data_IF_963964172953
#
_entry.id   IF_963964172953
#
_cell.length_a   1.000
_cell.length_b   1.000
_cell.length_c   1.000
_cell.angle_alpha   90.00
_cell.angle_beta   90.00
_cell.angle_gamma   90.00
#
_symmetry.space_group_name_H-M   'P 1'
#
loop_
_entity.id
_entity.type
_entity.pdbx_description
1 polymer ?
#
# COMPACT_ATOMS: atom_id res chain seq x y z
N UNK A 1 71.18 -55.12 -54.49
CA UNK A 1 71.52 -53.64 -54.58
C UNK A 1 71.45 -52.69 -53.04
N UNK A 2 72.85 -52.64 -51.83
CA UNK A 2 73.55 -51.54 -50.96
C UNK A 2 73.70 -50.49 -52.01
N UNK A 3 73.45 -49.09 -51.23
CA UNK A 3 73.58 -48.92 -48.85
C UNK A 3 72.73 -47.78 -48.65
N UNK A 4 72.81 -47.26 -47.91
CA UNK A 4 73.31 -46.40 -47.17
C UNK A 4 72.24 -44.67 -46.94
N UNK A 5 72.48 -44.03 -46.38
CA UNK A 5 72.20 -43.14 -44.86
C UNK A 5 71.79 -41.75 -44.79
N UNK A 6 71.93 -41.51 -43.70
CA UNK A 6 72.00 -40.49 -42.89
C UNK A 6 70.60 -39.01 -43.20
N UNK A 7 70.80 -38.08 -42.66
CA UNK A 7 70.69 -37.13 -40.94
C UNK A 7 69.99 -36.30 -41.54
N UNK A 8 69.47 -35.99 -39.56
CA UNK A 8 69.25 -34.82 -39.17
C UNK A 8 69.81 -33.50 -39.98
N UNK A 9 68.57 -32.86 -39.87
CA UNK A 9 68.76 -31.17 -38.47
C UNK A 9 66.99 -30.61 -38.61
N UNK A 10 67.02 -30.49 -37.14
CA UNK A 10 66.91 -29.26 -36.36
C UNK A 10 66.59 -27.89 -36.78
N UNK A 11 65.95 -27.66 -35.69
CA UNK A 11 64.97 -26.37 -35.59
C UNK A 11 63.34 -25.80 -36.11
N UNK A 12 62.61 -25.17 -35.46
CA UNK A 12 62.35 -25.07 -33.73
C UNK A 12 61.02 -24.10 -33.33
N UNK A 13 61.16 -24.48 -32.52
CA UNK A 13 59.53 -23.29 -31.30
C UNK A 13 58.36 -23.84 -31.35
N UNK A 14 58.23 -24.47 -30.50
CA UNK A 14 57.05 -24.24 -29.83
C UNK A 14 56.38 -22.56 -29.75
N UNK A 15 54.86 -22.49 -30.44
CA UNK A 15 53.93 -21.71 -30.04
C UNK A 15 52.73 -22.15 -29.37
N UNK A 16 52.38 -22.25 -28.00
CA UNK A 16 50.62 -22.24 -27.64
C UNK A 16 49.93 -22.66 -28.04
N UNK A 17 49.41 -23.88 -26.50
CA UNK A 17 47.97 -24.14 -26.87
C UNK A 17 46.99 -23.01 -25.96
N UNK A 18 45.73 -22.99 -27.08
CA UNK A 18 44.82 -22.05 -26.21
C UNK A 18 43.55 -22.77 -27.37
N UNK A 19 42.66 -23.53 -27.53
CA UNK A 19 41.71 -24.07 -27.96
C UNK A 19 40.54 -25.01 -26.78
N UNK A 20 40.90 -25.17 -25.67
CA UNK A 20 39.52 -26.34 -24.75
C UNK A 20 39.62 -25.15 -23.46
N UNK A 21 39.50 -23.75 -23.44
CA UNK A 21 38.98 -23.65 -22.56
C UNK A 21 37.44 -22.63 -22.77
N UNK A 22 36.96 -22.65 -23.84
CA UNK A 22 36.17 -21.44 -24.45
C UNK A 22 34.75 -22.47 -24.59
N UNK A 23 34.60 -23.16 -24.30
CA UNK A 23 33.42 -24.20 -24.16
C UNK A 23 32.69 -24.76 -23.17
N UNK A 24 33.42 -24.54 -22.08
CA UNK A 24 32.57 -24.77 -20.60
C UNK A 24 32.22 -23.43 -19.60
N UNK A 25 32.54 -22.24 -20.44
CA UNK A 25 32.30 -21.19 -19.66
C UNK A 25 30.88 -20.37 -20.39
N UNK A 26 30.59 -21.03 -21.69
CA UNK A 26 28.84 -20.35 -21.83
C UNK A 26 27.84 -21.22 -21.26
N UNK A 27 28.08 -22.77 -20.79
CA UNK A 27 27.20 -23.60 -20.24
C UNK A 27 26.78 -23.31 -18.90
N UNK A 28 27.68 -22.45 -18.00
CA UNK A 28 27.30 -22.26 -16.73
C UNK A 28 27.15 -20.99 -16.53
N UNK A 29 27.09 -20.29 -17.48
CA UNK A 29 26.14 -18.71 -17.45
C UNK A 29 24.97 -18.48 -18.10
N UNK A 30 24.18 -19.64 -18.50
CA UNK A 30 23.13 -19.95 -18.64
C UNK A 30 22.14 -20.52 -17.85
N UNK A 31 22.31 -20.78 -16.67
CA UNK A 31 22.01 -21.43 -15.48
C UNK A 31 21.68 -20.60 -14.39
N UNK A 32 22.34 -19.54 -14.30
CA UNK A 32 22.46 -18.63 -12.96
C UNK A 32 21.24 -17.40 -14.01
N UNK A 33 20.19 -16.87 -15.04
CA UNK A 33 19.69 -15.48 -15.29
C UNK A 33 18.27 -15.98 -14.84
N UNK A 34 18.08 -17.09 -14.37
CA UNK A 34 16.54 -17.77 -15.07
C UNK A 34 15.51 -17.90 -13.78
N UNK A 35 16.06 -17.56 -12.10
CA UNK A 35 15.20 -17.32 -11.20
C UNK A 35 14.79 -16.11 -10.64
N UNK A 36 16.16 -14.99 -10.71
CA UNK A 36 15.59 -13.57 -10.25
C UNK A 36 14.68 -12.34 -11.43
N UNK A 37 14.74 -13.69 -12.77
CA UNK A 37 13.87 -12.45 -13.72
C UNK A 37 12.49 -13.04 -14.03
N UNK A 38 12.04 -14.38 -13.61
CA UNK A 38 10.95 -15.03 -13.44
C UNK A 38 10.33 -14.42 -11.81
N UNK A 39 10.80 -14.38 -11.03
CA UNK A 39 10.15 -13.51 -9.92
C UNK A 39 9.68 -12.22 -9.96
N UNK A 40 10.01 -11.18 -11.11
CA UNK A 40 10.09 -10.24 -10.97
C UNK A 40 8.60 -9.61 -12.25
N UNK A 41 8.44 -10.85 -12.70
CA UNK A 41 6.96 -10.97 -13.93
C UNK A 41 6.07 -11.70 -13.01
N UNK A 42 6.30 -12.27 -12.38
CA UNK A 42 4.90 -12.62 -11.31
C UNK A 42 5.06 -12.75 -10.37
N UNK A 43 5.05 -11.47 -9.57
CA UNK A 43 4.70 -11.52 -8.14
C UNK A 43 3.61 -12.33 -8.15
N UNK A 44 4.49 -13.21 -6.82
CA UNK A 44 3.60 -14.23 -6.26
C UNK A 44 2.32 -13.56 -5.44
N UNK A 45 1.05 -13.87 -5.72
CA UNK A 45 0.02 -12.90 -5.33
C UNK A 45 -0.02 -13.74 -3.62
N UNK A 46 0.12 -12.61 -2.76
CA UNK A 46 0.01 -13.33 -1.82
C UNK A 46 -1.30 -13.58 -0.91
N UNK A 47 -0.63 -15.09 -0.21
CA UNK A 47 -1.80 -16.21 0.49
C UNK A 47 -2.72 -15.30 1.01
N UNK A 48 -1.66 -14.37 1.97
CA UNK A 48 -2.77 -13.40 2.80
C UNK A 48 -3.89 -12.72 2.21
N UNK A 49 -3.09 -11.81 0.78
CA UNK A 49 -4.38 -10.97 0.53
C UNK A 49 -5.64 -11.57 -0.48
N UNK A 50 -5.19 -12.73 -0.60
CA UNK A 50 -6.19 -13.80 -1.20
C UNK A 50 -7.06 -14.47 0.07
N UNK A 51 -7.12 -14.16 1.29
CA UNK A 51 -7.49 -14.54 2.43
C UNK A 51 -8.93 -13.82 2.25
N UNK A 52 -8.20 -12.49 2.85
CA UNK A 52 -9.22 -11.36 2.85
C UNK A 52 -10.32 -11.58 1.43
N UNK A 53 -10.09 -11.67 0.76
CA UNK A 53 -11.46 -12.13 -0.62
C UNK A 53 -12.30 -10.51 -0.60
N UNK A 54 -11.29 -9.85 -0.81
CA UNK A 54 -11.71 -8.21 -1.28
C UNK A 54 -11.62 -7.88 -3.24
N UNK A 55 -12.70 -7.07 -3.43
CA UNK A 55 -12.66 -6.63 -4.47
C UNK A 55 -11.10 -6.10 -5.30
N UNK A 56 -10.76 -6.72 -6.80
CA UNK A 56 -9.44 -6.48 -6.90
C UNK A 56 -9.09 -4.37 -6.89
N UNK A 57 -10.03 -3.88 -7.10
CA UNK A 57 -10.00 -2.17 -7.57
C UNK A 57 -9.65 -1.59 -5.84
N UNK A 58 -9.82 -2.54 -4.41
CA UNK A 58 -9.34 -2.16 -3.42
C UNK A 58 -7.98 -2.44 -3.23
N UNK A 59 -7.33 -3.32 -3.92
CA UNK A 59 -5.87 -3.71 -3.86
C UNK A 59 -4.94 -2.77 -4.49
N UNK A 60 -5.41 -1.77 -5.88
CA UNK A 60 -4.83 -0.95 -6.25
C UNK A 60 -5.28 0.22 -6.14
N UNK A 61 -3.83 0.74 -6.19
CA UNK A 61 -3.90 2.41 -5.49
C UNK A 61 -2.93 3.16 -6.74
N UNK A 62 -3.60 3.74 -7.44
CA UNK A 62 -2.80 4.90 -8.59
C UNK A 62 -2.56 5.82 -8.01
N UNK A 63 -2.29 6.54 -6.94
CA UNK A 63 -2.77 8.20 -6.69
C UNK A 63 -1.53 8.42 -5.53
N UNK A 64 -0.36 8.32 -6.74
CA UNK A 64 0.65 9.40 -6.19
C UNK A 64 -0.09 11.17 -6.35
N UNK A 65 -0.14 11.91 -5.09
CA UNK A 65 -0.52 12.89 -5.10
C UNK A 65 -0.37 13.89 -5.61
N UNK A 66 -1.04 14.50 -6.64
CA UNK A 66 -0.85 15.97 -7.06
C UNK A 66 -0.85 17.18 -6.31
N UNK A 67 0.30 17.58 -5.64
CA UNK A 67 -0.16 18.93 -4.74
C UNK A 67 -0.35 19.70 -5.60
N UNK A 68 -1.60 20.67 -5.89
CA UNK A 68 -2.33 21.18 -6.54
C UNK A 68 -1.28 22.64 -6.39
N UNK A 69 -0.76 22.87 -7.34
CA UNK A 69 0.35 24.43 -7.41
C UNK A 69 -1.14 25.33 -7.26
N UNK A 70 -0.84 26.12 -6.33
CA UNK A 70 -1.26 27.24 -6.58
C UNK A 70 -2.36 28.51 -7.93
N UNK A 71 -3.62 27.86 -7.27
CA UNK A 71 -4.56 28.66 -6.96
C UNK A 71 -5.68 28.44 -6.36
N UNK A 72 -5.78 29.38 -5.03
CA UNK A 72 -7.02 29.14 -4.16
C UNK A 72 -7.12 27.66 -3.46
N UNK A 73 -6.20 27.20 -2.80
CA UNK A 73 -5.74 25.91 -1.89
C UNK A 73 -6.34 26.13 -0.37
N UNK A 74 -7.67 26.18 -0.65
CA UNK A 74 -7.45 24.94 0.89
C UNK A 74 -7.62 24.09 0.43
N UNK A 75 -6.24 22.88 1.05
CA UNK A 75 -6.10 21.63 0.66
C UNK A 75 -7.17 20.59 1.26
N UNK A 76 -7.44 20.66 -0.06
CA UNK A 76 -8.61 19.32 0.13
C UNK A 76 -7.62 18.20 0.76
N UNK A 77 -7.76 17.98 2.37
CA UNK A 77 -7.90 17.34 3.28
C UNK A 77 -7.34 15.71 2.53
N UNK A 78 -8.63 15.08 1.60
CA UNK A 78 -8.16 14.38 0.50
C UNK A 78 -6.95 14.12 0.34
N UNK A 79 -6.35 15.18 -0.31
CA UNK A 79 -5.74 15.26 -1.08
C UNK A 79 -4.17 15.20 -0.81
N UNK A 80 -4.00 15.61 0.87
CA UNK A 80 -2.89 15.33 1.55
C UNK A 80 -1.87 14.42 1.58
N UNK A 81 -2.67 13.25 1.56
CA UNK A 81 -1.81 11.58 1.70
C UNK A 81 -2.39 11.31 0.84
N UNK A 82 -1.30 10.18 0.16
CA UNK A 82 -1.99 8.72 -0.50
C UNK A 82 -2.48 7.24 0.15
N UNK A 83 -3.52 6.82 -0.51
CA UNK A 83 -4.42 5.91 -0.31
C UNK A 83 -3.40 4.90 0.69
N UNK A 84 -2.34 5.08 -0.16
CA UNK A 84 -1.75 3.58 0.78
C UNK A 84 -0.35 3.76 1.84
N UNK A 85 -0.62 5.40 2.29
CA UNK A 85 -0.55 5.32 3.40
C UNK A 85 -1.46 5.69 4.65
N UNK A 86 -2.24 5.70 4.29
CA UNK A 86 -3.74 5.60 5.32
C UNK A 86 -3.78 3.81 5.55
N UNK A 87 -4.11 3.26 4.42
CA UNK A 87 -3.85 1.71 4.98
C UNK A 87 -3.61 0.87 3.89
N UNK A 88 -2.63 -0.11 4.26
CA UNK A 88 -2.06 -1.07 3.55
C UNK A 88 -1.80 -2.55 3.97
N UNK A 89 -1.32 -3.17 2.74
CA UNK A 89 -1.19 -4.84 3.73
C UNK A 89 0.18 -5.16 3.25
N UNK A 90 1.09 -5.44 4.14
CA UNK A 90 2.42 -5.62 3.88
C UNK A 90 2.37 -6.58 4.67
N UNK A 91 3.56 -7.77 4.33
CA UNK A 91 4.01 -8.45 4.82
C UNK A 91 3.21 -9.70 6.16
N UNK A 92 1.99 -9.84 5.17
CA UNK A 92 0.89 -10.72 5.71
C UNK A 92 0.11 -9.91 6.76
N UNK A 93 0.39 -8.75 7.27
CA UNK A 93 -0.93 -7.95 8.32
C UNK A 93 -0.75 -6.36 7.05
N UNK A 94 -2.40 -5.61 8.28
CA UNK A 94 -3.17 -4.86 7.89
C UNK A 94 -1.72 -3.36 8.83
N UNK A 95 -1.49 -2.40 7.72
CA UNK A 95 -0.77 -1.37 7.97
C UNK A 95 -1.57 -0.37 8.37
N UNK A 96 -2.06 0.73 9.51
CA UNK A 96 -3.13 1.39 8.81
C UNK A 96 -2.62 2.91 10.06
N UNK A 97 -2.39 3.80 8.88
CA UNK A 97 -2.54 5.54 9.84
C UNK A 97 -3.45 5.94 11.11
N UNK A 98 -2.93 5.99 12.35
CA UNK A 98 -3.40 6.75 13.21
C UNK A 98 -2.89 7.97 13.97
N UNK A 99 -3.89 8.90 13.82
CA UNK A 99 -3.36 10.41 14.42
C UNK A 99 -3.10 10.54 16.23
N UNK A 100 -3.41 9.86 16.97
CA UNK A 100 -3.57 9.70 18.83
C UNK A 100 -3.63 8.37 18.86
N UNK A 101 -2.77 7.73 20.18
CA UNK A 101 -3.48 6.58 20.78
C UNK A 101 -4.82 6.13 20.91
N UNK A 102 -5.06 7.61 21.54
CA UNK A 102 -6.92 7.00 21.01
C UNK A 102 -7.78 6.65 20.02
N UNK A 103 -7.26 7.25 19.02
CA UNK A 103 -8.21 6.92 18.00
C UNK A 103 -7.48 5.50 17.34
N UNK A 104 -5.72 4.91 17.50
CA UNK A 104 -5.83 3.60 17.46
C UNK A 104 -6.54 2.78 18.46
N UNK A 105 -6.67 3.17 19.32
CA UNK A 105 -7.33 1.87 20.48
C UNK A 105 -8.72 2.09 19.79
N UNK A 106 -9.58 3.39 19.29
CA UNK A 106 -10.30 3.23 18.57
C UNK A 106 -11.32 2.29 17.48
N UNK A 107 -9.69 2.69 16.70
CA UNK A 107 -9.52 1.58 15.06
C UNK A 107 -9.29 0.56 15.33
N UNK A 108 -8.95 -0.34 16.38
CA UNK A 108 -8.71 -1.30 17.07
C UNK A 108 -10.22 -2.26 17.42
N UNK A 109 -10.56 -1.59 18.33
CA UNK A 109 -12.04 -2.07 18.34
C UNK A 109 -12.84 -2.24 17.66
N UNK A 110 -12.69 -0.85 16.37
CA UNK A 110 -14.20 -0.98 15.51
C UNK A 110 -13.83 -2.01 13.96
N UNK A 111 -12.38 -1.97 14.07
CA UNK A 111 -11.80 -3.09 13.04
C UNK A 111 -11.91 -4.60 13.42
N UNK A 112 -11.49 -4.77 14.39
CA UNK A 112 -11.40 -6.33 14.76
C UNK A 112 -10.04 -6.70 14.47
N UNK A 113 -10.03 -8.51 14.28
CA UNK A 113 -8.62 -9.18 13.72
C UNK A 113 -8.64 -9.34 11.86
N UNK A 114 -7.62 -9.35 11.48
CA UNK A 114 -7.79 -9.56 10.08
C UNK A 114 -8.87 -10.94 9.87
N UNK A 115 -8.11 -12.01 10.91
CA UNK A 115 -8.69 -13.18 10.50
C UNK A 115 -10.23 -13.33 11.18
N UNK A 116 -10.57 -12.11 11.07
CA UNK A 116 -12.26 -12.17 11.49
C UNK A 116 -12.82 -12.57 13.49
N UNK A 117 -11.62 -13.34 14.36
CA UNK A 117 -11.87 -13.28 15.50
C UNK A 117 -11.29 -11.74 15.97
N UNK A 118 -12.32 -12.10 17.79
CA UNK A 118 -11.82 -10.71 18.36
C UNK A 118 -10.88 -10.15 18.61
N UNK A 119 -10.43 -9.09 19.09
CA UNK A 119 -9.34 -8.50 19.42
C UNK A 119 -9.60 -8.79 20.97
N UNK A 120 -8.37 -9.81 21.52
CA UNK A 120 -7.95 -10.07 22.82
C UNK A 120 -7.29 -8.84 23.71
N UNK A 121 -6.54 -8.10 22.99
CA UNK A 121 -5.53 -7.41 23.80
C UNK A 121 -5.20 -6.50 22.77
N UNK A 122 -4.12 -5.62 23.19
CA UNK A 122 -3.34 -4.41 22.09
C UNK A 122 -1.71 -4.46 22.65
N UNK A 123 -0.87 -4.66 22.07
CA UNK A 123 0.87 -5.02 22.53
C UNK A 123 1.35 -3.73 21.80
N UNK A 124 1.86 -2.95 22.84
CA UNK A 124 2.99 -1.82 22.29
C UNK A 124 4.22 -2.80 21.86
N UNK A 125 4.79 -1.83 20.91
CA UNK A 125 5.96 -2.65 20.35
C UNK A 125 6.98 -1.43 19.95
N UNK A 126 8.46 -1.47 19.77
CA UNK A 126 9.53 -0.74 19.89
C UNK A 126 9.86 0.47 18.46
N UNK A 127 10.08 1.65 18.83
CA UNK A 127 10.13 2.41 17.79
C UNK A 127 10.49 1.74 16.35
N UNK A 128 10.83 2.12 15.55
CA UNK A 128 10.98 1.46 14.46
C UNK A 128 12.41 2.37 13.94
N UNK A 129 13.24 2.14 12.93
CA UNK A 129 13.91 3.43 12.37
C UNK A 129 13.35 4.28 11.03
N UNK A 130 12.30 4.23 10.94
CA UNK A 130 11.72 5.03 10.05
C UNK A 130 10.61 6.08 11.31
N UNK A 131 10.73 5.77 12.72
CA UNK A 131 9.88 6.79 13.69
C UNK A 131 8.64 6.29 13.31
N UNK A 132 7.86 5.11 13.24
CA UNK A 132 6.92 3.94 13.22
C UNK A 132 6.93 3.26 14.56
N UNK A 133 5.12 4.14 15.20
CA UNK A 133 5.20 2.97 16.52
C UNK A 133 4.62 1.95 16.23
N UNK A 134 5.02 0.67 16.46
CA UNK A 134 4.39 -0.72 15.77
C UNK A 134 3.35 -1.02 16.96
N UNK A 135 2.45 -1.50 16.79
CA UNK A 135 1.28 -1.98 18.17
C UNK A 135 1.21 -3.41 17.12
N UNK A 136 0.81 -4.47 17.71
CA UNK A 136 0.14 -5.83 17.80
C UNK A 136 -1.42 -5.46 18.45
N UNK A 137 -2.09 -6.37 17.59
CA UNK A 137 -3.46 -6.46 17.99
C UNK A 137 -3.35 -8.25 18.31
N UNK A 138 -3.58 -8.68 19.53
CA UNK A 138 -3.40 -9.84 20.12
C UNK A 138 -5.01 -10.18 19.59
N UNK A 139 -5.02 -11.62 18.98
CA UNK A 139 -6.31 -12.29 18.32
C UNK A 139 -7.04 -13.08 19.52
N UNK A 140 -8.35 -13.27 19.79
CA UNK A 140 -8.67 -14.45 20.74
C UNK A 140 -8.53 -15.75 19.99
N UNK A 141 -7.38 -16.15 19.08
CA UNK A 141 -7.16 -17.17 18.62
C UNK A 141 -5.74 -17.40 18.78
N UNK A 142 -5.12 -16.52 19.51
CA UNK A 142 -3.49 -16.27 19.55
C UNK A 142 -2.71 -15.82 18.69
N UNK A 143 -3.49 -15.14 17.04
CA UNK A 143 -2.76 -15.18 16.35
C UNK A 143 -2.23 -13.38 16.27
N UNK A 144 -1.23 -12.76 15.94
CA UNK A 144 -1.50 -11.31 16.02
C UNK A 144 -1.56 -10.97 14.75
N UNK A 145 -2.65 -10.05 14.70
CA UNK A 145 -2.68 -8.84 13.83
C UNK A 145 -1.51 -7.66 14.03
N UNK A 146 -0.78 -7.17 12.98
CA UNK A 146 0.44 -6.25 13.36
C UNK A 146 -0.87 -4.88 12.57
N UNK A 147 -1.02 -4.00 13.47
CA UNK A 147 -1.55 -2.80 12.81
C UNK A 147 -0.31 -1.88 12.96
N UNK A 148 0.76 -1.67 11.88
CA UNK A 148 1.98 -0.68 12.25
C UNK A 148 1.50 0.75 11.70
N UNK A 149 1.76 1.37 12.63
CA UNK A 149 0.94 2.64 12.87
C UNK A 149 1.86 3.94 12.64
N UNK A 150 1.93 4.35 12.06
CA UNK A 150 2.85 5.89 11.78
C UNK A 150 2.25 7.15 12.50
N UNK A 151 2.56 7.14 13.56
CA UNK A 151 2.14 8.26 14.40
C UNK A 151 3.34 9.43 13.66
N UNK A 152 2.27 10.17 12.83
CA UNK A 152 2.79 11.40 12.00
C UNK A 152 3.52 12.97 13.02
N UNK A 153 3.26 12.63 14.23
CA UNK A 153 3.43 13.80 15.41
C UNK A 153 3.92 13.28 16.98
N UNK A 154 4.19 12.08 17.32
CA UNK A 154 4.96 11.79 18.50
C UNK A 154 4.73 12.68 19.86
N UNK A 155 3.74 12.55 20.85
CA UNK A 155 3.97 13.64 21.58
C UNK A 155 2.99 15.20 21.18
N UNK A 156 2.51 15.37 19.96
CA UNK A 156 1.34 16.37 19.55
C UNK A 156 0.20 15.81 20.74
N UNK A 157 0.19 16.55 22.14
CA UNK A 157 -0.58 16.82 22.65
C UNK A 157 -1.74 17.60 21.89
N UNK A 158 -2.01 18.17 21.36
CA UNK A 158 -3.08 18.71 20.52
C UNK A 158 -3.77 18.11 19.72
N UNK A 159 -3.33 16.99 18.88
CA UNK A 159 -4.11 16.35 17.95
C UNK A 159 -4.69 14.94 19.04
N UNK A 160 -4.29 14.95 20.11
CA UNK A 160 -4.92 13.83 20.85
C UNK A 160 -6.43 14.67 21.74
N UNK A 161 -6.05 16.10 22.01
CA UNK A 161 -7.23 16.75 22.25
C UNK A 161 -8.35 17.30 21.37
N UNK A 162 -7.80 17.19 20.03
CA UNK A 162 -8.62 17.31 18.96
C UNK A 162 -9.19 16.35 18.91
N UNK A 163 -8.70 15.06 18.85
CA UNK A 163 -9.45 13.47 18.08
C UNK A 163 -10.94 13.89 19.31
N UNK A 164 -10.35 13.64 20.67
CA UNK A 164 -11.04 13.60 21.89
C UNK A 164 -12.34 14.62 21.25
N UNK A 165 -12.05 16.00 21.57
CA UNK A 165 -13.35 17.10 21.25
C UNK A 165 -13.63 17.51 20.57
N UNK A 166 -12.97 17.19 19.28
CA UNK A 166 -13.83 17.52 17.77
C UNK A 166 -14.03 16.46 16.99
N UNK A 167 -12.90 15.14 16.89
CA UNK A 167 -13.24 14.54 15.74
C UNK A 167 -14.34 13.42 16.62
N UNK A 168 -14.50 12.75 17.89
CA UNK A 168 -15.34 12.02 18.14
C UNK A 168 -16.48 12.69 17.99
N UNK A 169 -16.49 13.80 18.58
CA UNK A 169 -18.20 14.52 18.16
C UNK A 169 -18.66 15.14 16.95
N UNK A 170 -17.82 15.22 16.23
CA UNK A 170 -18.08 15.63 14.84
C UNK A 170 -18.42 14.23 13.98
N UNK A 171 -17.89 13.24 14.01
CA UNK A 171 -18.05 12.13 13.72
C UNK A 171 -19.61 11.53 14.50
N UNK A 172 -19.97 11.66 15.25
CA UNK A 172 -21.47 11.78 16.29
C UNK A 172 -22.75 12.18 14.94
N UNK A 173 -22.00 13.49 14.90
CA UNK A 173 -22.96 14.42 14.71
C UNK A 173 -23.18 13.96 12.71
N UNK A 174 -21.91 13.79 12.13
CA UNK A 174 -22.08 13.62 10.95
C UNK A 174 -23.27 12.26 10.94
N UNK A 175 -23.22 11.19 11.89
CA UNK A 175 -23.76 10.22 11.39
C UNK A 175 -25.24 10.00 11.38
N UNK A 176 -25.67 11.21 12.47
CA UNK A 176 -26.94 11.96 12.92
C UNK A 176 -27.91 12.63 11.91
N UNK A 177 -26.80 13.47 11.27
CA UNK A 177 -27.32 14.17 9.73
C UNK A 177 -27.56 13.37 8.63
N UNK A 178 -26.73 12.00 8.77
CA UNK A 178 -26.42 11.57 7.21
C UNK A 178 -27.70 11.13 6.34
N UNK A 179 -29.13 11.52 7.21
CA UNK A 179 -30.45 11.16 6.19
C UNK A 179 -31.01 12.50 6.11
N UNK A 180 -31.14 13.53 7.00
CA UNK A 180 -31.84 14.46 7.35
C UNK A 180 -31.19 15.74 6.43
N UNK A 181 -29.73 15.97 6.40
CA UNK A 181 -28.65 17.17 6.23
C UNK A 181 -27.67 16.65 5.89
N UNK A 182 -27.55 15.85 4.11
CA UNK A 182 -26.19 15.06 3.74
C UNK A 182 -25.46 16.02 3.63
N UNK A 183 -25.21 17.19 3.57
CA UNK A 183 -24.43 18.55 3.40
C UNK A 183 -23.40 18.51 4.30
N UNK A 184 -24.27 18.95 5.28
CA UNK A 184 -23.92 19.43 6.66
C UNK A 184 -22.96 17.65 7.42
N UNK A 185 -23.48 16.63 7.01
CA UNK A 185 -22.82 14.98 7.29
C UNK A 185 -21.53 15.20 6.44
N UNK A 186 -21.52 15.79 5.66
CA UNK A 186 -20.24 15.47 4.14
C UNK A 186 -19.41 15.98 5.06
N UNK A 187 -19.64 17.35 5.29
CA UNK A 187 -18.57 18.26 5.84
C UNK A 187 -17.80 18.01 7.09
N UNK A 188 -18.93 17.54 7.85
CA UNK A 188 -18.30 16.96 9.66
C UNK A 188 -18.12 15.62 9.48
N UNK A 189 -18.19 14.76 7.99
CA UNK A 189 -17.20 13.66 7.81
C UNK A 189 -15.80 13.92 7.31
N UNK A 190 -15.67 15.13 6.53
CA UNK A 190 -14.80 15.57 6.04
C UNK A 190 -13.66 15.82 7.07
N UNK A 191 -14.04 16.56 7.98
CA UNK A 191 -13.60 17.08 9.45
C UNK A 191 -12.75 15.82 10.00
N UNK A 192 -13.85 14.73 9.90
CA UNK A 192 -13.20 13.70 10.79
C UNK A 192 -12.20 12.96 9.80
N UNK A 193 -12.21 12.79 8.71
CA UNK A 193 -11.06 11.99 8.02
C UNK A 193 -9.56 13.15 8.19
N UNK A 194 -9.75 14.49 8.25
CA UNK A 194 -8.72 15.48 8.16
C UNK A 194 -8.02 15.21 9.74
N UNK A 195 -8.65 14.94 10.47
CA UNK A 195 -8.11 14.78 11.79
C UNK A 195 -7.71 13.12 12.06
N UNK A 196 -8.63 12.11 11.88
CA UNK A 196 -8.27 10.66 11.50
C UNK A 196 -8.59 10.11 10.21
N UNK A 197 -7.53 10.26 9.27
CA UNK A 197 -7.54 9.50 7.96
C UNK A 197 -7.99 8.20 7.99
N UNK A 198 -7.66 7.24 8.56
CA UNK A 198 -8.45 6.13 8.55
C UNK A 198 -9.25 5.55 9.55
N UNK A 199 -10.53 6.53 9.97
CA UNK A 199 -12.16 6.36 10.58
C UNK A 199 -12.81 6.00 9.81
N UNK A 200 -13.16 4.77 9.64
CA UNK A 200 -13.57 3.65 8.99
C UNK A 200 -15.47 4.40 8.42
N UNK A 201 -16.01 4.60 9.45
CA UNK A 201 -17.18 5.22 9.80
C UNK A 201 -17.60 6.48 8.75
N UNK A 202 -16.45 7.44 9.00
CA UNK A 202 -16.64 8.92 8.58
C UNK A 202 -16.54 8.00 6.57
N UNK A 203 -15.17 7.46 6.32
CA UNK A 203 -14.83 7.12 5.47
C UNK A 203 -15.89 5.99 4.10
N UNK A 204 -16.79 5.01 5.13
CA UNK A 204 -17.78 4.49 4.45
C UNK A 204 -19.38 5.71 5.11
N UNK A 205 -18.89 6.64 5.15
CA UNK A 205 -20.22 7.28 5.25
C UNK A 205 -19.87 8.61 3.84
N UNK A 206 -18.70 9.25 3.75
CA UNK A 206 -19.00 9.74 2.49
C UNK A 206 -18.69 8.70 1.41
N UNK A 207 -18.17 8.00 1.31
CA UNK A 207 -18.40 6.83 0.00
C UNK A 207 -19.98 7.09 0.10
N UNK A 208 -20.66 6.90 0.82
CA UNK A 208 -22.49 6.62 0.34
C UNK A 208 -22.69 8.08 0.03
N UNK A 209 -22.32 9.06 0.61
CA UNK A 209 -22.88 10.66 0.06
C UNK A 209 -22.48 11.15 -0.82
N UNK A 210 -21.42 10.19 -1.63
CA UNK A 210 -20.67 10.85 -3.05
C UNK A 210 -21.17 9.89 -3.78
N UNK A 211 -21.44 8.71 -3.51
CA UNK A 211 -22.04 7.67 -4.54
C UNK A 211 -23.24 8.38 -4.96
N UNK A 212 -24.32 8.77 -4.23
CA UNK A 212 -25.46 9.35 -4.18
C UNK A 212 -25.90 10.97 -4.44
N UNK A 213 -24.83 11.47 -4.54
CA UNK A 213 -24.27 12.45 -5.24
C UNK A 213 -23.61 12.67 -6.51
N UNK A 214 -23.23 11.12 -7.47
CA UNK A 214 -22.78 11.11 -8.45
C UNK A 214 -21.79 11.09 -8.59
N UNK A 215 -20.42 11.23 -7.50
CA UNK A 215 -19.30 11.79 -7.41
C UNK A 215 -18.23 10.26 -7.20
N UNK A 216 -18.27 9.39 -8.38
CA UNK A 216 -17.82 8.19 -8.18
C UNK A 216 -16.39 8.72 -8.12
N UNK A 217 -15.32 9.40 -8.19
CA UNK A 217 -14.12 9.12 -7.95
C UNK A 217 -13.75 9.32 -6.22
N UNK A 218 -14.53 10.43 -5.82
CA UNK A 218 -14.43 10.08 -4.15
C UNK A 218 -15.01 9.11 -3.72
N UNK A 219 -15.88 8.49 -4.10
CA UNK A 219 -17.05 7.57 -3.55
C UNK A 219 -15.99 6.65 -3.30
N UNK A 220 -15.38 6.11 -5.07
CA UNK A 220 -14.74 4.43 -4.94
C UNK A 220 -13.37 4.84 -4.10
N UNK A 221 -12.73 5.96 -4.05
CA UNK A 221 -11.42 6.73 -3.04
C UNK A 221 -12.09 6.25 -1.59
N UNK A 222 -13.04 6.41 -1.10
CA UNK A 222 -13.65 6.33 0.48
C UNK A 222 -13.91 4.95 0.62
N UNK A 223 -14.48 4.33 -0.37
CA UNK A 223 -14.75 3.15 0.12
C UNK A 223 -13.19 1.92 0.06
N UNK A 224 -12.34 2.38 -1.07
CA UNK A 224 -11.22 1.67 -1.30
C UNK A 224 -10.39 1.47 -0.04
N UNK A 225 -10.45 2.95 1.34
CA UNK A 225 -9.66 2.85 2.42
C UNK A 225 -10.65 2.36 3.25
N UNK A 226 -11.93 2.46 2.72
CA UNK A 226 -12.71 1.52 3.94
C UNK A 226 -12.83 0.22 4.07
N UNK A 227 -12.75 -0.36 2.65
CA UNK A 227 -12.72 -2.09 2.46
C UNK A 227 -10.91 -2.77 2.76
N UNK A 228 -10.22 -1.50 3.07
CA UNK A 228 -8.41 -1.69 3.52
C UNK A 228 -8.55 -1.80 4.95
N UNK A 229 -8.78 -0.66 5.42
CA UNK A 229 -9.37 -0.38 6.73
C UNK A 229 -10.23 -1.75 7.67
N UNK A 230 -11.28 -1.76 6.96
CA UNK A 230 -12.17 -3.12 7.41
C UNK A 230 -12.68 -4.17 6.10
N UNK A 231 -11.42 -4.87 5.99
CA UNK A 231 -11.38 -6.56 5.17
C UNK A 231 -12.15 -6.84 5.39
N UNK A 232 -12.81 -7.69 6.20
CA UNK A 232 -13.95 -7.97 6.60
C UNK A 232 -15.33 -7.64 6.63
N UNK A 233 -15.28 -6.53 6.60
CA UNK A 233 -16.71 -5.89 6.41
C UNK A 233 -17.64 -6.56 5.91
N UNK A 234 -18.96 -7.14 6.82
CA UNK A 234 -20.11 -7.41 6.09
C UNK A 234 -21.03 -7.23 4.85
N UNK A 235 -21.10 -5.85 4.80
CA UNK A 235 -21.15 -5.48 3.30
C UNK A 235 -20.39 -4.59 2.08
N UNK A 236 -19.23 -5.57 2.40
CA UNK A 236 -17.95 -5.28 1.09
C UNK A 236 -18.50 -5.49 -0.23
N UNK A 237 -19.45 -6.71 -0.39
CA UNK A 237 -19.99 -6.94 -1.59
C UNK A 237 -21.21 -6.88 -1.91
N UNK A 238 -21.76 -5.38 -1.40
CA UNK A 238 -22.81 -5.03 -1.53
C UNK A 238 -22.66 -3.14 -1.78
N UNK A 239 -21.59 -2.93 -1.43
CA UNK A 239 -20.48 -1.90 -1.73
C UNK A 239 -20.20 -2.10 -3.39
N UNK A 240 -19.49 -2.91 -3.58
CA UNK A 240 -18.69 -3.41 -5.04
C UNK A 240 -19.85 -3.39 -5.86
N UNK A 241 -21.06 -4.13 -5.86
CA UNK A 241 -22.01 -4.03 -6.52
C UNK A 241 -22.65 -2.72 -7.12
N UNK A 242 -22.91 -2.16 -5.97
CA UNK A 242 -23.76 -0.55 -5.95
C UNK A 242 -22.38 0.36 -7.08
N UNK A 243 -20.84 0.40 -6.22
CA UNK A 243 -20.11 0.63 -7.19
C UNK A 243 -20.27 0.12 -8.45
N UNK A 244 -20.02 -1.00 -9.12
CA UNK A 244 -20.31 -1.35 -10.55
C UNK A 244 -21.11 -1.41 -11.21
N UNK A 245 -22.84 -0.80 -10.24
CA UNK A 245 -23.49 -0.23 -10.90
C UNK A 245 -23.40 1.01 -11.48
N UNK A 246 -23.14 1.74 -10.86
CA UNK A 246 -22.79 3.29 -10.71
C UNK A 246 -21.69 3.94 -11.50
N UNK A 247 -20.81 3.22 -11.09
CA UNK A 247 -19.16 3.52 -11.22
C UNK A 247 -18.26 3.36 -11.75
N UNK A 248 -18.54 1.92 -12.83
CA UNK A 248 -17.79 1.05 -13.29
C UNK A 248 -16.74 1.14 -14.03
N UNK A 249 -16.25 2.39 -14.37
CA UNK A 249 -15.27 3.05 -14.98
C UNK A 249 -14.04 3.20 -14.05
N UNK A 250 -14.65 3.90 -12.53
CA UNK A 250 -13.51 3.95 -11.63
C UNK A 250 -13.11 3.06 -11.03
N UNK A 251 -13.68 1.73 -11.34
CA UNK A 251 -12.98 0.24 -10.60
C UNK A 251 -11.97 -0.32 -11.24
N UNK A 252 -11.99 0.14 -12.59
CA UNK A 252 -10.91 -0.87 -13.52
C UNK A 252 -9.60 0.36 -13.04
N UNK A 253 -8.44 -0.55 -13.09
CA UNK A 253 -6.90 -0.33 -12.79
C UNK A 253 -6.75 0.73 -13.84
N UNK A 254 -5.94 1.67 -13.04
CA UNK A 254 -5.64 3.34 -14.09
C UNK A 254 -4.73 2.45 -14.93
N UNK A 255 -3.90 2.75 -15.62
CA UNK A 255 -2.96 2.30 -16.68
C UNK A 255 -1.90 2.94 -15.88
N UNK A 256 -0.66 1.68 -15.83
CA UNK A 256 0.48 2.40 -14.53
C UNK A 256 1.12 3.45 -15.43
N UNK A 257 1.53 4.53 -14.98
CA UNK A 257 2.25 5.63 -15.44
C UNK A 257 4.01 5.14 -15.22
N UNK A 258 4.38 4.80 -16.47
CA UNK A 258 5.76 4.69 -16.28
C UNK A 258 6.44 5.80 -15.69
N UNK A 259 7.11 6.10 -14.52
CA UNK A 259 7.46 6.64 -14.15
C UNK A 259 9.14 6.92 -14.99
N UNK A 260 8.61 8.60 -15.87
CA UNK A 260 9.61 8.44 -17.00
C UNK A 260 10.98 8.98 -16.12
N UNK A 261 12.19 7.71 -15.71
CA UNK A 261 13.33 8.60 -14.67
C UNK A 261 13.67 9.71 -16.03
N UNK A 262 13.67 11.15 -15.07
CA UNK A 262 14.19 12.49 -15.38
C UNK A 262 15.85 12.22 -15.79
N UNK A 263 16.39 12.32 -16.50
CA UNK A 263 17.87 12.50 -16.91
C UNK A 263 18.85 12.90 -15.78
N UNK A 264 19.28 12.58 -15.21
CA UNK A 264 19.98 12.61 -14.29
C UNK A 264 21.16 13.85 -14.44
N UNK A 265 20.47 15.64 -14.69
CA UNK A 265 21.51 16.28 -14.95
C UNK A 265 22.54 16.44 -14.17
N UNK A 266 23.64 15.67 -15.12
CA UNK A 266 24.89 16.22 -14.57
C UNK A 266 25.79 17.26 -14.27
N UNK A 267 25.87 17.29 -12.41
CA UNK A 267 25.92 18.31 -11.70
C UNK A 267 27.79 19.42 -12.18
N UNK A 268 28.05 18.56 -13.35
CA UNK A 268 29.36 19.17 -14.03
C UNK A 268 29.26 20.14 -15.24
N UNK A 269 27.99 19.85 -15.61
CA UNK A 269 27.63 20.80 -17.08
C UNK A 269 27.37 22.29 -16.31
N UNK A 270 28.28 22.95 -16.07
CA UNK A 270 28.97 24.40 -16.51
C UNK A 270 29.92 24.76 -16.69
#
# INVERSE_FOLDING_TARGET
MLPIVANQKVLSRSFFSHSIRFLLFSSLILTLTDCTVYRRIFQKEDVFLKSLNLPEWVLESSIKLRVLSGLLDVPNPEDSLPEDEIATFENGARRILATSPQAMKDLFEATGCVDGSKLAGIRANRITEREEDVWYGICQNGKEDAIIFRLFQMGNVDLYRRYEKETVPAWEEARKLAANNPDKAVRLANQVIELEPAHPGARKLLGNLYLKGGYCKGSVRNYRIYLRVMPLAGDKWKVHERLQEKCPDFLKPEPKKEEVELPETDPDSF
#
